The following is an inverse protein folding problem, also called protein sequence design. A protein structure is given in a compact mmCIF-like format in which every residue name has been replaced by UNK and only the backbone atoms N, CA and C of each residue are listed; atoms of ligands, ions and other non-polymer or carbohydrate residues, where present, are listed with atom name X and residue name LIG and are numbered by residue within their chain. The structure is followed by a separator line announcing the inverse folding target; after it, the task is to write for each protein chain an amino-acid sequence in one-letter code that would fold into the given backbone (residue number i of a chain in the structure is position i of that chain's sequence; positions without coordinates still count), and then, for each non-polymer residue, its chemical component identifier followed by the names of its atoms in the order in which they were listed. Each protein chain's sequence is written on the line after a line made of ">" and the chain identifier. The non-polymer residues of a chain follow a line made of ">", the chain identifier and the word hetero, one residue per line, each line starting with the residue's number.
data_IF_592539739962
#
_entry.id   IF_592539739962
#
_cell.length_a   1.000
_cell.length_b   1.000
_cell.length_c   1.000
_cell.angle_alpha   90.00
_cell.angle_beta   90.00
_cell.angle_gamma   90.00
#
_symmetry.space_group_name_H-M   'P 1'
#
loop_
_entity.id
_entity.type
_entity.pdbx_description
1 polymer ?
#
# COMPACT_ATOMS: atom_id res chain seq x y z
N UNK A 1 -13.57 24.10 -0.22
CA UNK A 1 -12.36 23.40 -0.21
C UNK A 1 -13.16 21.80 -0.65
N UNK A 2 -12.97 21.96 -1.97
CA UNK A 2 -14.05 20.89 -2.88
C UNK A 2 -13.54 20.05 -4.05
N UNK A 3 -12.29 20.15 -3.96
CA UNK A 3 -11.10 19.49 -4.80
C UNK A 3 -10.27 18.01 -5.02
N UNK A 4 -10.55 17.52 -3.82
CA UNK A 4 -9.91 16.35 -2.88
C UNK A 4 -10.89 15.43 -2.69
N UNK A 5 -12.10 15.28 -3.44
CA UNK A 5 -13.23 13.70 -3.02
C UNK A 5 -13.12 12.94 -4.49
N UNK A 6 -12.93 13.78 -5.45
CA UNK A 6 -12.99 12.52 -6.70
C UNK A 6 -11.79 11.79 -7.19
N UNK A 7 -9.97 12.25 -6.14
CA UNK A 7 -9.61 11.63 -6.80
C UNK A 7 -9.50 9.33 -6.09
N UNK A 8 -10.09 9.45 -5.36
CA UNK A 8 -10.36 8.21 -4.46
C UNK A 8 -11.40 8.14 -3.92
N UNK A 9 -12.58 7.89 -4.75
CA UNK A 9 -13.85 7.29 -4.43
C UNK A 9 -13.76 6.34 -3.95
N UNK A 10 -14.05 6.23 -2.28
CA UNK A 10 -14.84 5.00 -0.70
C UNK A 10 -15.72 4.39 -1.66
N UNK A 11 -15.13 3.21 -2.31
CA UNK A 11 -16.17 2.16 -2.91
C UNK A 11 -16.27 1.12 -1.76
N UNK A 12 -17.35 0.82 -1.64
CA UNK A 12 -17.94 -0.29 -0.47
C UNK A 12 -16.64 -1.13 -0.54
N UNK A 13 -15.97 -1.82 -1.06
CA UNK A 13 -14.85 -2.88 -0.69
C UNK A 13 -13.73 -2.00 -0.64
N UNK A 14 -13.24 -1.21 -0.04
CA UNK A 14 -12.21 -0.17 0.17
C UNK A 14 -12.08 -0.36 1.49
N UNK A 15 -10.80 -0.82 2.17
CA UNK A 15 -10.76 -1.56 3.36
C UNK A 15 -9.21 -0.68 3.99
N UNK A 16 -8.93 0.73 3.61
CA UNK A 16 -7.62 1.33 3.68
C UNK A 16 -8.53 3.02 3.69
N UNK A 17 -7.69 4.15 4.48
CA UNK A 17 -8.41 5.09 4.66
C UNK A 17 -7.56 6.07 3.67
N UNK A 18 -7.66 7.09 3.77
CA UNK A 18 -7.51 8.45 2.63
C UNK A 18 -6.19 8.83 2.73
N UNK A 19 -5.57 8.59 4.32
CA UNK A 19 -4.10 8.89 4.52
C UNK A 19 -3.52 7.68 4.35
N UNK A 20 -3.96 6.41 4.64
CA UNK A 20 -2.63 5.29 3.95
C UNK A 20 -2.95 4.99 2.49
N UNK A 21 -3.54 5.39 1.60
CA UNK A 21 -3.63 5.68 0.25
C UNK A 21 -2.55 6.64 -0.16
N UNK A 22 -2.68 7.76 0.58
CA UNK A 22 -2.04 9.05 0.18
C UNK A 22 -0.10 8.78 0.12
N UNK A 23 -0.23 7.52 1.57
CA UNK A 23 1.19 7.55 2.29
C UNK A 23 1.91 6.74 1.28
N UNK A 24 0.72 5.30 1.02
CA UNK A 24 1.13 4.34 -0.03
C UNK A 24 1.81 4.86 -1.50
N UNK A 25 1.01 5.63 -1.85
CA UNK A 25 0.94 6.04 -3.40
C UNK A 25 2.44 7.04 -3.59
N UNK A 26 2.60 7.92 -2.50
CA UNK A 26 3.72 8.70 -1.96
C UNK A 26 5.13 8.01 -2.15
N UNK A 27 5.14 6.74 -1.17
CA UNK A 27 6.12 5.69 -1.00
C UNK A 27 6.25 4.83 -2.22
N UNK A 28 5.36 4.43 -2.75
CA UNK A 28 5.55 3.64 -3.94
C UNK A 28 6.11 4.47 -5.14
N UNK A 29 5.64 5.71 -5.52
CA UNK A 29 6.37 7.32 -6.61
C UNK A 29 8.12 6.91 -5.88
N UNK A 30 7.80 7.12 -4.97
CA UNK A 30 9.36 7.67 -4.57
C UNK A 30 10.49 6.24 -4.36
N UNK A 31 9.99 5.08 -4.17
CA UNK A 31 10.78 3.89 -4.47
C UNK A 31 10.85 3.67 -5.95
N UNK A 32 9.95 3.46 -6.75
CA UNK A 32 9.91 3.36 -8.08
C UNK A 32 10.99 4.65 -8.51
N UNK A 33 10.64 6.53 -8.45
CA UNK A 33 11.92 6.76 -9.16
C UNK A 33 13.24 6.51 -8.08
N UNK A 34 13.38 6.21 -7.53
CA UNK A 34 14.81 5.58 -6.86
C UNK A 34 15.65 4.54 -7.49
N UNK A 35 14.55 3.37 -7.61
CA UNK A 35 15.06 2.24 -8.57
C UNK A 35 15.30 2.69 -9.95
N UNK A 36 14.54 3.50 -10.83
CA UNK A 36 14.80 3.55 -11.82
C UNK A 36 16.15 4.27 -11.91
N UNK A 37 16.15 5.06 -10.75
CA UNK A 37 17.60 5.95 -11.38
C UNK A 37 18.64 5.17 -10.80
N UNK A 38 18.39 4.67 -10.23
CA UNK A 38 19.83 3.48 -9.72
C UNK A 38 20.00 2.31 -10.63
N UNK A 39 19.10 2.23 -11.61
CA UNK A 39 18.63 0.76 -12.67
C UNK A 39 20.03 0.69 -13.33
N UNK A 40 21.30 1.84 -13.37
CA UNK A 40 22.42 1.46 -14.04
C UNK A 40 23.30 1.32 -13.09
N UNK A 41 23.54 1.87 -11.52
CA UNK A 41 24.39 1.40 -11.48
C UNK A 41 24.55 0.20 -10.40
N UNK A 42 22.90 -0.09 -9.88
CA UNK A 42 23.13 -1.12 -9.13
C UNK A 42 21.09 -2.16 -9.28
N UNK A 43 21.24 -2.81 -10.89
CA UNK A 43 20.43 -3.30 -11.37
C UNK A 43 19.47 -3.99 -10.59
N UNK A 44 20.22 -5.35 -10.00
CA UNK A 44 19.42 -6.57 -8.97
C UNK A 44 18.49 -5.10 -7.98
N UNK A 45 19.29 -4.60 -7.24
CA UNK A 45 18.82 -3.75 -6.35
C UNK A 45 17.52 -2.88 -6.77
N UNK A 46 17.88 -2.43 -7.96
CA UNK A 46 16.62 -1.45 -8.36
C UNK A 46 15.53 -2.32 -9.25
N UNK A 47 16.02 -3.30 -9.04
CA UNK A 47 14.08 -3.88 -9.86
C UNK A 47 13.23 -4.80 -8.45
N UNK A 48 14.35 -4.59 -7.32
CA UNK A 48 13.71 -5.02 -6.00
C UNK A 48 12.46 -3.56 -5.88
N UNK A 49 13.39 -2.43 -5.55
CA UNK A 49 13.13 -0.96 -5.49
C UNK A 49 11.86 -0.95 -6.48
N UNK A 50 11.58 -0.79 -7.43
CA UNK A 50 10.70 -1.08 -8.98
C UNK A 50 9.34 -2.18 -8.07
N UNK A 51 9.80 -2.87 -8.05
CA UNK A 51 8.89 -3.96 -7.91
C UNK A 51 8.36 -3.81 -6.32
N UNK A 52 8.74 -2.95 -5.50
CA UNK A 52 8.25 -2.99 -4.41
C UNK A 52 7.15 -1.47 -4.53
N UNK A 53 7.90 -0.70 -5.02
CA UNK A 53 7.34 0.56 -5.42
C UNK A 53 6.04 0.25 -6.17
N UNK A 54 5.63 -0.70 -7.21
CA UNK A 54 5.04 -0.68 -7.94
C UNK A 54 3.61 -1.74 -7.11
N UNK A 55 3.88 -2.55 -5.91
CA UNK A 55 3.23 -3.03 -5.66
C UNK A 55 2.45 -1.86 -4.47
N UNK A 56 3.02 -1.14 -4.05
CA UNK A 56 2.57 -0.05 -2.77
C UNK A 56 1.41 0.74 -3.72
N UNK A 57 2.32 1.04 -5.11
CA UNK A 57 1.50 2.24 -5.84
C UNK A 57 -0.07 1.58 -6.15
N UNK A 58 -0.19 -0.04 -6.26
CA UNK A 58 -1.47 -0.85 -6.61
C UNK A 58 -2.11 -0.79 -5.56
N UNK A 59 -1.45 -1.66 -4.84
CA UNK A 59 -2.45 -1.05 -3.10
C UNK A 59 -3.03 0.17 -3.24
N UNK A 60 -2.12 1.03 -3.33
CA UNK A 60 -3.07 2.78 -3.10
C UNK A 60 -3.59 3.11 -4.33
N UNK A 61 -3.57 2.71 -5.02
CA UNK A 61 -4.65 2.88 -6.24
C UNK A 61 -6.03 1.88 -6.16
N UNK A 62 -5.89 0.46 -5.87
CA UNK A 62 -7.01 -0.14 -5.59
C UNK A 62 -7.54 0.22 -4.24
N UNK A 63 -6.76 0.73 -3.27
CA UNK A 63 -7.27 0.55 -1.82
C UNK A 63 -7.94 -0.82 -1.47
N UNK A 64 -7.41 -1.76 -1.47
CA UNK A 64 -7.75 -3.24 -1.09
C UNK A 64 -6.63 -3.66 -0.62
N UNK A 65 -6.43 -4.04 0.73
CA UNK A 65 -5.32 -5.32 1.69
C UNK A 65 -5.91 -6.47 2.55
N UNK A 66 -5.55 -7.49 1.61
CA UNK A 66 -5.85 -8.60 2.45
C UNK A 66 -5.06 -8.10 3.69
N UNK A 67 -3.93 -7.72 4.14
CA UNK A 67 -2.87 -7.88 5.26
C UNK A 67 -3.91 -7.18 6.33
N UNK A 68 -5.00 -6.32 5.88
CA UNK A 68 -5.65 -5.41 7.02
C UNK A 68 -7.09 -5.97 7.60
N UNK A 69 -7.66 -6.08 6.43
CA UNK A 69 -8.63 -8.16 6.32
C UNK A 69 -8.10 -8.90 7.54
N UNK A 70 -7.24 -9.69 7.05
CA UNK A 70 -6.37 -10.56 8.51
C UNK A 70 -6.13 -9.90 9.20
N UNK A 71 -5.45 -8.58 9.59
CA UNK A 71 -5.52 -7.76 10.94
C UNK A 71 -6.70 -7.93 11.72
N UNK A 72 -7.57 -7.25 11.07
CA UNK A 72 -8.75 -6.62 11.57
C UNK A 72 -9.60 -8.26 11.51
N UNK A 73 -9.44 -9.05 11.50
CA UNK A 73 -10.07 -10.30 12.15
C UNK A 73 -9.66 -11.16 12.79
N UNK A 74 -8.51 -10.67 13.52
CA UNK A 74 -7.66 -10.89 14.73
C UNK A 74 -8.40 -10.05 15.50
N UNK A 75 -8.11 -9.12 15.32
CA UNK A 75 -8.45 -7.86 16.38
C UNK A 75 -10.11 -8.49 16.83
N UNK A 76 -11.35 -8.91 15.92
CA UNK A 76 -12.43 -8.63 16.36
C UNK A 76 -12.71 -10.13 16.57
N UNK A 77 -12.05 -11.59 16.89
CA UNK A 77 -11.62 -12.58 17.65
C UNK A 77 -10.60 -12.44 18.76
N UNK A 78 -10.77 -11.80 19.70
CA UNK A 78 -9.85 -11.72 21.43
C UNK A 78 -9.63 -13.29 21.83
N UNK A 79 -10.09 -13.69 21.11
CA UNK A 79 -10.31 -15.43 22.13
C UNK A 79 -9.58 -16.48 21.90
N UNK A 80 -8.70 -16.65 20.81
CA UNK A 80 -8.36 -18.01 20.51
C UNK A 80 -6.60 -17.75 20.48
N UNK A 81 -5.89 -16.38 21.23
CA UNK A 81 -4.51 -16.02 21.90
C UNK A 81 -4.49 -17.18 23.35
N UNK A 82 -4.70 -18.07 23.15
CA UNK A 82 -4.64 -19.12 24.32
C UNK A 82 -3.40 -19.69 23.87
N UNK A 83 -2.12 -19.28 24.01
CA UNK A 83 -0.93 -20.44 24.59
C UNK A 83 -1.48 -21.80 24.93
N UNK A 84 -0.35 -22.94 23.92
CA UNK A 84 0.25 -23.97 24.61
C UNK A 84 0.54 -24.12 25.92
#
# INVERSE_FOLDING_TARGET
>A
MAHREYLLTESDCTNIEFSERVISIGTGTYMIYKGVRELFKRPLLALGQVAIGSALLYRGATGTCDVKRLIEREYEHPEKAEFV
#
